data_IF_207065509961
#
_entry.id   IF_207065509961
#
_cell.length_a   1.000
_cell.length_b   1.000
_cell.length_c   1.000
_cell.angle_alpha   90.00
_cell.angle_beta   90.00
_cell.angle_gamma   90.00
#
_symmetry.space_group_name_H-M   'P 1'
#
loop_
_entity.id
_entity.type
_entity.pdbx_description
1 polymer ?
#
# COMPACT_ATOMS: atom_id res chain seq x y z
N UNK A 1 6.62 22.05 16.44
CA UNK A 1 7.03 22.02 14.73
C UNK A 1 7.33 21.02 14.35
N UNK A 2 6.15 20.14 13.41
CA UNK A 2 6.38 18.98 13.06
C UNK A 2 7.34 18.63 12.13
N UNK A 3 8.20 17.25 12.59
CA UNK A 3 9.25 16.77 11.33
C UNK A 3 8.98 16.97 10.27
N UNK A 4 7.68 16.22 9.43
CA UNK A 4 7.37 16.62 8.24
C UNK A 4 7.48 18.01 7.29
N UNK A 5 6.82 19.49 8.02
CA UNK A 5 7.70 20.58 7.69
C UNK A 5 8.86 21.09 7.84
N UNK A 6 9.52 20.82 8.37
CA UNK A 6 11.04 20.20 8.41
C UNK A 6 11.75 19.84 7.03
N UNK A 7 11.15 18.45 6.68
CA UNK A 7 11.76 17.53 5.74
C UNK A 7 10.85 18.28 4.23
N UNK A 8 9.84 19.00 4.50
CA UNK A 8 9.88 19.86 3.19
C UNK A 8 10.14 21.20 2.61
N UNK A 9 10.63 21.72 3.71
CA UNK A 9 11.43 22.87 3.57
C UNK A 9 13.23 22.86 3.56
N UNK A 10 13.60 21.15 4.03
CA UNK A 10 14.92 20.35 3.63
C UNK A 10 14.24 19.66 2.48
N UNK A 11 13.81 20.13 1.33
CA UNK A 11 13.56 19.49 -0.53
C UNK A 11 14.93 19.66 -0.81
N UNK A 12 16.15 18.74 -0.73
CA UNK A 12 17.07 18.68 -1.38
C UNK A 12 16.45 17.93 -2.78
N UNK A 13 16.58 18.33 -3.93
CA UNK A 13 16.59 17.73 -4.72
C UNK A 13 16.81 15.95 -5.08
N UNK A 14 18.01 16.47 -4.33
CA UNK A 14 18.76 15.19 -4.62
C UNK A 14 19.07 13.76 -3.52
N UNK A 15 17.45 13.73 -2.50
CA UNK A 15 17.35 12.81 -1.64
C UNK A 15 17.17 11.45 -2.41
N UNK A 16 17.90 10.85 -2.58
CA UNK A 16 17.90 9.21 -3.02
C UNK A 16 16.82 8.24 -2.38
N UNK A 17 16.15 8.10 -0.86
CA UNK A 17 15.42 7.86 0.09
C UNK A 17 14.44 8.76 0.18
N UNK A 18 13.46 8.82 0.20
CA UNK A 18 12.15 9.36 0.77
C UNK A 18 11.38 8.78 1.70
N UNK A 19 11.28 9.21 3.10
CA UNK A 19 10.59 8.67 4.56
C UNK A 19 9.14 9.15 4.17
N UNK A 20 8.27 8.91 4.26
CA UNK A 20 6.77 9.07 4.39
C UNK A 20 5.75 8.41 5.00
N UNK A 21 4.80 8.64 5.39
CA UNK A 21 3.29 8.20 5.28
C UNK A 21 3.16 7.26 4.46
N UNK A 22 1.74 6.76 4.36
CA UNK A 22 1.08 6.52 3.32
C UNK A 22 0.08 7.45 2.79
N UNK A 23 -0.66 8.03 3.78
CA UNK A 23 -1.51 9.29 3.41
C UNK A 23 -1.10 10.50 2.83
N UNK A 24 0.57 10.73 3.45
CA UNK A 24 1.36 11.83 2.99
C UNK A 24 1.80 11.09 1.29
N UNK A 25 2.00 10.25 1.16
CA UNK A 25 2.35 10.03 -0.27
C UNK A 25 1.08 9.57 -1.49
N UNK A 26 -0.05 10.08 -1.14
CA UNK A 26 -1.40 10.17 -1.77
C UNK A 26 -0.80 10.88 -2.98
N UNK A 27 -1.18 10.50 -4.15
CA UNK A 27 -0.65 11.26 -5.65
C UNK A 27 0.84 11.62 -6.19
N UNK A 28 1.56 10.86 -4.86
CA UNK A 28 3.21 10.57 -5.51
C UNK A 28 3.18 9.47 -6.13
N UNK A 29 4.53 9.29 -6.90
CA UNK A 29 4.88 7.89 -7.43
C UNK A 29 6.27 7.80 -7.23
N UNK A 30 7.08 6.55 -6.94
CA UNK A 30 8.14 6.11 -6.77
C UNK A 30 8.20 5.38 -7.57
N UNK A 31 9.76 5.06 -8.07
CA UNK A 31 10.69 4.06 -8.62
C UNK A 31 9.93 2.54 -7.90
N UNK A 32 10.76 2.16 -6.80
CA UNK A 32 10.11 1.66 -5.74
C UNK A 32 9.50 2.22 -4.24
N UNK A 33 9.12 1.24 -4.06
CA UNK A 33 8.28 1.48 -2.51
C UNK A 33 8.78 0.57 -1.49
N UNK A 34 9.28 0.63 -0.23
CA UNK A 34 9.45 -0.44 0.82
C UNK A 34 8.31 0.17 1.99
N UNK A 35 7.24 -0.87 1.93
CA UNK A 35 6.67 -0.95 3.33
C UNK A 35 7.06 -1.34 4.71
N UNK A 36 6.57 -0.66 5.33
CA UNK A 36 7.15 -0.70 7.23
C UNK A 36 6.34 -1.99 7.83
N UNK A 37 6.92 -2.25 8.55
CA UNK A 37 5.93 -3.36 9.23
C UNK A 37 4.87 -2.89 10.26
N UNK A 38 4.67 -1.41 10.13
CA UNK A 38 3.26 -0.84 10.78
C UNK A 38 1.90 -0.57 10.22
N UNK A 39 1.75 -1.61 9.41
CA UNK A 39 0.48 -1.91 8.59
C UNK A 39 0.00 -3.37 9.52
N UNK A 40 -1.85 -2.98 9.91
CA UNK A 40 -2.21 -4.01 10.62
C UNK A 40 -2.69 -5.43 9.56
N UNK A 41 -2.52 -5.86 9.87
CA UNK A 41 -3.34 -7.58 9.06
C UNK A 41 -4.53 -7.34 8.45
N UNK A 42 -4.48 -7.54 7.24
CA UNK A 42 -6.00 -7.96 6.71
C UNK A 42 -7.20 -8.22 7.28
N UNK A 43 -6.29 -9.20 7.65
CA UNK A 43 -7.51 -10.31 8.36
C UNK A 43 -7.83 -9.89 9.53
N UNK A 44 -6.86 -9.32 10.67
CA UNK A 44 -6.95 -9.00 11.71
C UNK A 44 -8.42 -7.30 11.44
N UNK A 45 -8.07 -6.81 10.56
CA UNK A 45 -9.16 -5.68 10.11
C UNK A 45 -10.66 -5.97 9.84
N UNK A 46 -10.32 -7.36 9.03
CA UNK A 46 -11.89 -7.97 8.95
C UNK A 46 -12.57 -9.01 9.78
N UNK A 47 -11.48 -9.20 11.20
CA UNK A 47 -12.41 -9.94 11.92
C UNK A 47 -12.55 -9.08 13.37
N UNK A 48 -12.23 -7.90 13.44
CA UNK A 48 -12.40 -6.39 14.24
C UNK A 48 -13.98 -6.19 14.18
N UNK A 49 -14.72 -6.84 15.03
CA UNK A 49 -16.25 -6.31 15.37
C UNK A 49 -16.49 -5.05 15.57
N UNK A 50 -15.45 -4.16 16.13
CA UNK A 50 -15.45 -2.80 17.05
C UNK A 50 -15.37 -1.76 15.91
N UNK A 51 -15.02 -2.13 14.63
CA UNK A 51 -15.07 -1.31 13.54
C UNK A 51 -16.02 -1.48 12.60
N UNK A 52 -16.40 -0.59 12.48
CA UNK A 52 -17.18 -0.34 11.42
C UNK A 52 -16.74 -0.40 10.01
N UNK A 53 -17.75 -1.01 8.56
CA UNK A 53 -17.23 -1.15 7.79
C UNK A 53 -16.51 0.24 7.10
N UNK A 54 -16.65 1.24 7.34
CA UNK A 54 -16.40 2.70 6.55
C UNK A 54 -14.94 2.26 7.42
N UNK A 55 -14.12 2.13 8.35
CA UNK A 55 -13.32 2.01 9.14
C UNK A 55 -12.02 1.07 8.65
N UNK A 56 -13.29 -0.26 8.38
CA UNK A 56 -12.32 -1.19 7.77
C UNK A 56 -11.75 -0.88 6.35
N UNK A 57 -12.86 -0.19 4.91
CA UNK A 57 -12.10 0.09 4.16
C UNK A 57 -11.36 1.16 4.01
N UNK A 58 -11.41 2.24 5.14
CA UNK A 58 -10.42 3.38 5.28
C UNK A 58 -8.93 2.59 5.27
N UNK A 59 -8.81 1.22 6.09
CA UNK A 59 -7.39 1.08 6.26
C UNK A 59 -6.65 -0.24 4.90
N UNK A 60 -7.89 -1.31 4.39
CA UNK A 60 -7.38 -1.42 3.05
C UNK A 60 -7.47 -0.02 1.89
N UNK A 61 -8.03 0.61 1.71
CA UNK A 61 -7.47 1.84 1.19
C UNK A 61 -6.39 2.28 1.15
N UNK A 62 -6.01 2.45 2.38
CA UNK A 62 -4.69 3.27 2.94
C UNK A 62 -3.42 2.11 2.41
N UNK A 63 -3.77 0.94 2.79
CA UNK A 63 -2.79 -0.13 1.95
C UNK A 63 -2.52 -0.56 0.49
N UNK A 64 -3.67 0.05 0.20
CA UNK A 64 -4.15 0.08 -1.20
C UNK A 64 -3.52 1.16 -2.12
N UNK A 65 -3.33 2.36 -1.46
CA UNK A 65 -2.55 3.91 -1.87
C UNK A 65 -1.28 3.61 -1.64
N UNK A 66 -0.86 3.01 -0.43
CA UNK A 66 0.85 2.85 0.00
C UNK A 66 1.29 1.78 -1.18
N UNK A 67 0.64 0.51 -1.36
CA UNK A 67 1.25 -0.05 -2.70
C UNK A 67 1.83 -0.07 -3.93
N UNK A 68 0.40 1.09 -4.43
CA UNK A 68 -0.27 1.34 -5.75
C UNK A 68 1.07 3.06 -5.89
N UNK A 69 1.98 3.34 -4.87
CA UNK A 69 2.91 4.30 -5.02
C UNK A 69 4.30 3.70 -6.06
N UNK A 70 3.90 2.60 -5.80
CA UNK A 70 5.38 1.92 -6.80
C UNK A 70 5.24 1.66 -8.12
N UNK A 71 6.36 2.15 -8.82
CA UNK A 71 6.15 1.84 -10.46
C UNK A 71 6.55 0.62 -10.86
N UNK A 72 7.71 0.40 -10.55
CA UNK A 72 8.46 -0.95 -11.08
C UNK A 72 8.80 -2.03 -9.46
N UNK A 73 8.64 -1.55 -8.34
CA UNK A 73 8.85 -2.52 -7.46
C UNK A 73 8.43 -1.93 -5.81
N UNK A 74 8.07 -3.54 -5.23
CA UNK A 74 7.37 -3.24 -4.18
C UNK A 74 7.92 -4.05 -3.16
N UNK A 75 8.98 -3.92 -1.85
CA UNK A 75 9.17 -4.53 -0.94
C UNK A 75 7.64 -4.50 0.17
N UNK A 76 7.62 -5.63 1.09
CA UNK A 76 6.82 -5.69 1.54
C UNK A 76 7.02 -6.13 2.93
N UNK A 77 7.09 -5.23 4.08
CA UNK A 77 7.61 -5.82 5.16
C UNK A 77 6.50 -5.88 6.35
N UNK A 78 5.16 -5.92 5.50
CA UNK A 78 3.48 -5.93 6.91
C UNK A 78 3.26 -7.11 6.76
N UNK A 79 2.73 -7.38 7.95
CA UNK A 79 2.00 -8.89 7.94
C UNK A 79 1.11 -9.48 6.18
N UNK A 80 0.58 -8.47 6.16
CA UNK A 80 -0.12 -8.12 4.84
C UNK A 80 0.77 -8.92 3.42
N UNK A 81 1.34 -10.07 3.42
CA UNK A 81 2.48 -10.59 2.53
C UNK A 81 2.15 -11.16 1.29
N UNK A 82 1.75 -10.39 0.14
CA UNK A 82 1.77 -10.92 -0.83
C UNK A 82 2.44 -11.62 -1.41
N UNK A 83 1.93 -13.23 -1.06
CA UNK A 83 2.80 -14.41 -1.47
C UNK A 83 3.11 -13.99 -3.23
N UNK A 84 4.58 -14.01 -2.73
CA UNK A 84 5.54 -14.21 -4.27
C UNK A 84 4.66 -14.78 -5.45
N UNK A 85 4.19 -14.33 -6.06
CA UNK A 85 3.57 -15.01 -7.42
C UNK A 85 4.03 -16.65 -7.63
N UNK A 86 3.62 -17.54 -7.16
CA UNK A 86 2.98 -18.66 -7.62
C UNK A 86 2.03 -18.76 -8.53
N UNK A 87 2.85 -18.35 -10.05
CA UNK A 87 2.20 -17.92 -11.27
C UNK A 87 0.56 -18.66 -11.17
N UNK A 88 -0.65 -17.93 -10.60
CA UNK A 88 -1.75 -18.35 -10.94
C UNK A 88 -2.05 -17.16 -12.31
N UNK A 89 -1.80 -17.58 -13.44
CA UNK A 89 -1.87 -17.21 -14.72
C UNK A 89 -3.71 -16.33 -14.62
N UNK A 90 -3.29 -15.17 -14.62
CA UNK A 90 -4.95 -14.44 -14.49
C UNK A 90 -5.78 -15.19 -15.92
N UNK A 91 -6.71 -15.88 -15.14
CA UNK A 91 -8.22 -16.60 -15.66
C UNK A 91 -8.38 -15.35 -16.60
N UNK A 92 -8.39 -15.41 -17.81
CA UNK A 92 -8.99 -13.68 -18.86
C UNK A 92 -10.03 -13.96 -18.14
N UNK A 93 -10.63 -12.44 -18.38
CA UNK A 93 -12.22 -12.11 -18.11
C UNK A 93 -13.52 -13.19 -19.27
N UNK A 94 -12.17 -13.61 -20.55
CA UNK A 94 -12.98 -14.67 -21.32
C UNK A 94 -13.44 -15.37 -20.81
N UNK A 95 -12.60 -16.45 -19.88
CA UNK A 95 -13.47 -17.51 -19.24
C UNK A 95 -14.39 -17.54 -18.31
N UNK A 96 -14.46 -16.46 -17.44
CA UNK A 96 -15.81 -15.89 -16.69
C UNK A 96 -16.91 -15.91 -17.36
N UNK A 97 -17.28 -15.50 -18.59
CA UNK A 97 -18.05 -15.20 -20.07
C UNK A 97 -18.88 -16.43 -20.56
N UNK A 98 -17.86 -17.62 -20.21
CA UNK A 98 -18.24 -18.56 -20.69
C UNK A 98 -19.51 -19.91 -20.22
N UNK A 99 -18.96 -19.59 -19.02
CA UNK A 99 -20.03 -19.97 -17.50
C UNK A 99 -21.02 -19.43 -17.20
N UNK A 100 -21.95 -18.74 -18.24
CA UNK A 100 -23.22 -18.32 -18.20
C UNK A 100 -24.57 -18.25 -19.10
#
# INVERSE_FOLDING_TARGET
MRLFEKAKQQKNSNAVITLTTAHSAKGLEFDAVHLCDDFPSLDQIAGMDELSQIEKDNEYNLFYVAVTRAKYAVSNNTPNYLPSQEKQRIQTIEDFMEDM
#
